data_IF_784168711616
#
_entry.id   IF_784168711616
#
_cell.length_a   1.000
_cell.length_b   1.000
_cell.length_c   1.000
_cell.angle_alpha   90.00
_cell.angle_beta   90.00
_cell.angle_gamma   90.00
#
_symmetry.space_group_name_H-M   'P 1'
#
loop_
_entity.id
_entity.type
_entity.pdbx_description
1 polymer ?
#
# COMPACT_ATOMS: atom_id res chain seq x y z
N UNK A 1 39.28 31.02 45.69
CA UNK A 1 39.68 31.22 44.10
C UNK A 1 40.37 30.00 43.64
N UNK A 2 39.75 29.16 44.29
CA UNK A 2 40.32 27.85 43.00
C UNK A 2 39.05 26.50 43.09
N UNK A 3 37.84 27.08 43.51
CA UNK A 3 36.75 25.60 43.27
C UNK A 3 35.27 26.17 42.70
N UNK A 4 35.32 26.56 42.17
CA UNK A 4 33.94 26.92 40.58
C UNK A 4 34.56 26.44 39.14
N UNK A 5 35.19 25.82 38.96
CA UNK A 5 35.41 25.15 37.42
C UNK A 5 35.31 23.94 36.84
N UNK A 6 34.50 23.01 37.95
CA UNK A 6 33.83 21.55 37.15
C UNK A 6 32.58 21.02 37.29
N UNK A 7 31.55 22.02 36.73
CA UNK A 7 29.91 21.62 36.71
C UNK A 7 29.47 21.75 34.97
N UNK A 8 30.11 22.05 34.36
CA UNK A 8 29.81 21.94 32.77
C UNK A 8 30.16 21.10 32.12
N UNK A 9 30.08 19.96 31.93
CA UNK A 9 30.46 18.65 30.88
C UNK A 9 29.97 17.32 31.32
N UNK A 10 28.57 17.61 31.76
CA UNK A 10 27.51 16.55 31.40
C UNK A 10 25.70 17.08 30.82
N UNK A 11 26.29 17.08 29.66
CA UNK A 11 25.00 17.10 28.49
C UNK A 11 25.49 15.73 28.25
N UNK A 12 24.12 14.80 28.04
CA UNK A 12 23.96 13.77 27.08
C UNK A 12 24.55 13.29 26.22
N UNK A 13 25.17 12.74 25.28
CA UNK A 13 25.49 12.73 23.82
C UNK A 13 24.22 12.55 22.78
N UNK A 14 24.67 13.12 21.80
CA UNK A 14 23.68 13.90 20.67
C UNK A 14 22.60 12.83 20.32
N UNK A 15 22.67 11.30 20.84
CA UNK A 15 22.04 10.41 20.38
C UNK A 15 20.67 10.27 21.12
N UNK A 16 20.62 10.54 21.93
CA UNK A 16 19.32 10.64 23.52
C UNK A 16 18.79 11.94 22.92
N UNK A 17 18.58 12.99 22.67
CA UNK A 17 18.01 14.00 22.15
C UNK A 17 17.18 13.76 20.99
N UNK A 18 17.90 12.96 19.71
CA UNK A 18 17.22 12.45 18.58
C UNK A 18 16.12 11.37 19.14
N UNK A 19 16.23 10.97 19.81
CA UNK A 19 15.54 9.62 20.30
C UNK A 19 14.22 10.40 21.34
N UNK A 20 14.42 11.43 21.97
CA UNK A 20 13.78 12.23 22.67
C UNK A 20 12.86 12.82 21.75
N UNK A 21 13.02 13.88 21.11
CA UNK A 21 12.83 14.38 19.53
C UNK A 21 11.52 13.32 18.78
N UNK A 22 11.89 12.47 18.55
CA UNK A 22 11.09 11.38 17.68
C UNK A 22 10.22 10.79 18.59
N UNK A 23 10.37 10.81 20.05
CA UNK A 23 9.39 10.01 20.79
C UNK A 23 8.29 11.36 21.19
N UNK A 24 8.83 12.84 21.24
CA UNK A 24 8.04 13.87 21.55
C UNK A 24 6.85 13.88 20.09
N UNK A 25 7.60 13.66 18.89
CA UNK A 25 6.94 13.95 17.48
C UNK A 25 5.64 12.81 17.51
N UNK A 26 6.02 11.89 17.48
CA UNK A 26 5.13 10.55 17.64
C UNK A 26 3.90 10.60 18.46
N UNK A 27 4.37 11.05 19.92
CA UNK A 27 3.24 10.82 20.75
C UNK A 27 2.66 11.91 20.79
N UNK A 28 2.24 13.04 19.78
CA UNK A 28 1.54 13.67 19.94
C UNK A 28 0.22 13.50 18.68
N UNK A 29 0.14 12.62 17.91
CA UNK A 29 -0.46 12.44 16.84
C UNK A 29 -1.71 11.00 16.65
N UNK A 30 -2.07 10.86 18.29
CA UNK A 30 -3.05 9.99 18.28
C UNK A 30 -4.79 10.39 18.76
N UNK A 31 -5.19 11.70 19.09
CA UNK A 31 -5.74 12.03 19.28
C UNK A 31 -6.45 12.92 18.62
N UNK A 32 -6.88 13.64 17.88
CA UNK A 32 -8.10 13.98 16.78
C UNK A 32 -8.34 13.96 15.57
N UNK A 33 -8.66 12.97 15.03
CA UNK A 33 -9.33 12.61 14.03
C UNK A 33 -11.07 12.65 13.93
N UNK A 34 -11.16 14.31 13.24
CA UNK A 34 -12.81 14.20 13.01
C UNK A 34 -12.99 13.82 12.38
N UNK A 35 -14.73 12.83 13.19
CA UNK A 35 -15.33 11.42 12.24
C UNK A 35 -16.00 12.46 11.19
N UNK A 36 -15.38 12.69 9.82
CA UNK A 36 -16.38 13.25 8.47
C UNK A 36 -17.78 12.19 8.38
N UNK A 37 -18.92 12.75 9.27
CA UNK A 37 -20.06 11.95 8.72
C UNK A 37 -21.14 13.21 7.86
N UNK A 38 -20.34 13.43 6.71
CA UNK A 38 -21.49 13.87 5.61
C UNK A 38 -21.89 13.30 4.71
N UNK A 39 -23.57 12.81 4.74
CA UNK A 39 -23.79 12.15 3.47
C UNK A 39 -24.65 13.00 3.13
N UNK A 40 -24.58 13.47 1.74
CA UNK A 40 -24.86 14.20 0.74
C UNK A 40 -24.75 13.73 -0.34
N UNK A 41 -25.72 12.91 -1.07
CA UNK A 41 -25.79 12.66 -2.20
C UNK A 41 -25.63 13.40 -3.32
N UNK A 42 -24.48 13.49 -4.04
CA UNK A 42 -24.61 14.33 -4.75
C UNK A 42 -23.66 13.18 -6.26
N UNK A 43 -24.20 12.69 -6.98
CA UNK A 43 -23.45 12.09 -8.25
C UNK A 43 -23.45 13.39 -8.99
N UNK A 44 -22.15 13.76 -9.14
CA UNK A 44 -21.69 14.45 -10.28
C UNK A 44 -20.99 13.45 -11.35
N UNK A 45 -21.69 13.99 -12.85
CA UNK A 45 -21.26 13.21 -13.57
C UNK A 45 -20.12 13.61 -14.45
N UNK A 46 -18.99 12.73 -14.25
CA UNK A 46 -17.97 13.11 -15.06
C UNK A 46 -18.09 12.49 -16.54
N UNK A 47 -18.47 13.59 -17.20
CA UNK A 47 -18.33 12.99 -18.84
C UNK A 47 -17.50 12.85 -19.11
N UNK A 48 -17.30 11.99 -20.37
CA UNK A 48 -16.19 11.35 -21.41
C UNK A 48 -15.24 12.44 -22.02
N UNK A 49 -13.99 12.43 -21.41
CA UNK A 49 -12.95 12.98 -22.64
C UNK A 49 -11.48 12.79 -22.76
N UNK A 50 -10.99 11.60 -22.57
CA UNK A 50 -10.13 11.62 -23.60
C UNK A 50 -9.42 10.48 -23.73
N UNK A 51 -9.60 9.60 -25.14
CA UNK A 51 -9.41 8.40 -25.68
C UNK A 51 -8.20 9.46 -26.87
N UNK A 52 -6.64 8.97 -26.06
CA UNK A 52 -5.56 8.79 -26.73
C UNK A 52 -4.16 7.81 -25.99
N UNK A 53 -4.27 6.72 -26.36
CA UNK A 53 -2.71 6.46 -25.98
C UNK A 53 -2.62 5.30 -26.75
N UNK A 54 -2.81 5.48 -27.61
CA UNK A 54 -1.96 4.09 -29.24
C UNK A 54 -0.54 3.65 -28.45
N UNK A 55 -0.60 2.53 -27.56
CA UNK A 55 0.47 1.53 -28.25
C UNK A 55 0.30 0.75 -28.82
N UNK A 56 1.30 0.57 -29.68
CA UNK A 56 0.93 -0.24 -30.66
C UNK A 56 1.57 -1.68 -29.90
N UNK A 57 1.22 -2.96 -30.11
CA UNK A 57 1.58 -3.93 -30.01
C UNK A 57 2.39 -4.76 -31.52
N UNK A 58 3.29 -4.73 -31.79
CA UNK A 58 4.21 -5.70 -32.56
C UNK A 58 3.89 -7.50 -31.95
N UNK A 59 2.95 -7.80 -32.62
CA UNK A 59 2.52 -9.43 -32.64
C UNK A 59 3.59 -9.85 -33.44
N UNK A 60 4.81 -10.19 -33.29
CA UNK A 60 5.52 -11.81 -33.59
C UNK A 60 4.44 -13.05 -33.58
N UNK A 61 3.85 -13.40 -34.13
CA UNK A 61 3.89 -14.93 -34.56
C UNK A 61 2.56 -14.59 -35.60
N UNK A 62 2.67 -15.13 -36.47
CA UNK A 62 1.92 -15.78 -37.57
C UNK A 62 2.94 -16.24 -38.80
N UNK A 63 3.41 -17.55 -38.80
CA UNK A 63 3.92 -18.24 -39.40
C UNK A 63 3.34 -19.20 -40.12
N UNK A 64 3.08 -20.23 -41.30
CA UNK A 64 2.65 -21.51 -41.36
C UNK A 64 0.87 -20.97 -41.62
N UNK A 65 0.69 -21.44 -42.91
CA UNK A 65 0.69 -21.79 -44.28
C UNK A 65 -0.17 -22.54 -44.96
N UNK A 66 -0.83 -22.36 -46.58
CA UNK A 66 -1.34 -22.96 -47.00
C UNK A 66 -1.89 -22.01 -47.97
N UNK A 67 -1.01 -21.86 -49.03
CA UNK A 67 -1.27 -22.82 -50.76
C UNK A 67 -2.91 -22.27 -51.22
N UNK A 68 -2.30 -21.78 -52.76
CA UNK A 68 -3.27 -21.45 -53.59
C UNK A 68 -4.71 -21.25 -53.94
N UNK A 69 -4.39 -19.77 -54.38
CA UNK A 69 -4.98 -20.02 -55.55
C UNK A 69 -5.29 -18.39 -56.04
N UNK A 70 -5.23 -18.05 -57.48
CA UNK A 70 -5.59 -16.90 -58.15
C UNK A 70 -4.95 -15.66 -58.36
N UNK A 71 -4.11 -15.71 -58.76
CA UNK A 71 -3.92 -14.64 -60.18
C UNK A 71 -4.37 -13.52 -59.99
N UNK A 72 -4.05 -12.25 -59.47
CA UNK A 72 -4.25 -11.05 -59.63
C UNK A 72 -3.10 -10.54 -59.25
N UNK A 73 -2.04 -10.00 -60.70
CA UNK A 73 -1.25 -9.14 -60.67
C UNK A 73 -1.91 -7.72 -60.01
N UNK A 74 -0.62 -7.49 -58.55
CA UNK A 74 -1.25 -5.85 -58.30
C UNK A 74 -0.30 -5.22 -59.70
N UNK A 75 -0.79 -4.01 -60.49
CA UNK A 75 -0.43 -3.35 -61.18
C UNK A 75 0.81 -2.35 -60.65
N UNK A 76 2.37 -2.59 -60.54
CA UNK A 76 3.42 -1.71 -60.76
C UNK A 76 2.85 -0.83 -61.30
N UNK A 77 1.94 0.22 -60.59
CA UNK A 77 1.57 1.69 -61.01
C UNK A 77 1.25 2.53 -59.97
N UNK A 78 2.59 3.29 -59.66
CA UNK A 78 2.87 4.83 -59.51
C UNK A 78 3.88 5.03 -59.15
N UNK A 79 4.74 6.10 -60.33
CA UNK A 79 5.61 6.68 -59.72
C UNK A 79 5.79 7.42 -58.53
N UNK A 80 6.61 6.77 -57.84
CA UNK A 80 6.22 7.46 -56.42
C UNK A 80 7.63 8.34 -56.18
N UNK A 81 7.30 9.56 -57.53
CA UNK A 81 8.46 10.49 -57.48
C UNK A 81 7.68 11.36 -55.97
N UNK A 82 8.19 11.87 -54.88
CA UNK A 82 8.22 12.09 -53.95
C UNK A 82 8.27 13.68 -53.95
N UNK A 83 7.45 14.01 -54.25
CA UNK A 83 7.44 16.18 -54.77
C UNK A 83 8.75 16.61 -53.73
N UNK A 84 9.59 16.88 -54.98
CA UNK A 84 10.63 17.79 -53.95
C UNK A 84 10.47 18.89 -52.92
N UNK A 85 9.00 19.53 -53.17
CA UNK A 85 8.39 20.35 -52.27
C UNK A 85 8.04 19.77 -50.84
N UNK A 86 7.60 18.08 -50.81
CA UNK A 86 7.48 17.63 -49.80
C UNK A 86 8.59 17.18 -48.86
N UNK A 87 9.54 16.67 -49.82
CA UNK A 87 11.07 16.84 -49.03
C UNK A 87 11.33 17.88 -48.34
N UNK A 88 11.39 18.96 -49.10
CA UNK A 88 11.72 20.46 -48.08
C UNK A 88 10.74 20.75 -46.87
N UNK A 89 9.42 20.37 -46.82
CA UNK A 89 8.77 20.67 -45.99
C UNK A 89 8.95 19.54 -44.89
N UNK A 90 9.49 18.50 -45.20
CA UNK A 90 9.86 17.25 -44.01
C UNK A 90 11.67 17.97 -43.30
N UNK A 91 12.41 18.28 -44.16
CA UNK A 91 13.69 18.26 -44.08
C UNK A 91 13.61 19.40 -43.14
N UNK A 92 12.30 21.17 -43.28
CA UNK A 92 12.12 22.01 -43.02
C UNK A 92 11.33 21.96 -41.24
N UNK A 93 10.51 20.80 -40.89
CA UNK A 93 10.01 20.34 -40.06
C UNK A 93 11.06 19.17 -39.14
N UNK A 94 11.66 19.21 -39.50
CA UNK A 94 13.02 18.35 -38.78
C UNK A 94 13.54 19.41 -38.32
N UNK A 95 14.27 19.89 -39.02
CA UNK A 95 15.54 20.69 -38.95
C UNK A 95 14.50 21.62 -37.65
N UNK A 96 13.61 22.90 -37.49
CA UNK A 96 12.46 23.06 -36.74
C UNK A 96 12.57 22.09 -35.04
N UNK A 97 12.30 21.16 -35.34
CA UNK A 97 11.98 20.25 -34.48
C UNK A 97 13.34 20.27 -33.48
N UNK A 98 14.56 20.12 -34.49
CA UNK A 98 15.94 20.16 -33.51
C UNK A 98 16.02 21.60 -33.20
N UNK A 99 16.24 22.54 -33.65
CA UNK A 99 16.08 23.86 -32.84
C UNK A 99 15.45 23.86 -31.53
N UNK A 100 14.49 23.44 -31.48
CA UNK A 100 13.41 23.64 -30.38
C UNK A 100 13.58 22.57 -29.41
N UNK A 101 14.55 21.31 -29.51
CA UNK A 101 15.13 20.13 -28.72
C UNK A 101 16.19 20.73 -28.17
N UNK A 102 17.23 22.00 -29.39
CA UNK A 102 18.58 22.33 -28.64
C UNK A 102 17.88 23.66 -27.79
N UNK A 103 17.20 24.63 -27.78
CA UNK A 103 16.74 25.27 -26.63
C UNK A 103 15.77 25.02 -25.68
N UNK A 104 15.40 23.90 -25.94
CA UNK A 104 14.81 22.88 -24.81
C UNK A 104 16.02 22.50 -23.65
N UNK A 105 17.19 21.70 -24.23
CA UNK A 105 18.57 21.33 -24.00
C UNK A 105 19.32 22.75 -23.01
N UNK A 106 19.45 23.49 -24.00
CA UNK A 106 20.03 25.09 -23.03
C UNK A 106 19.68 25.79 -22.11
N UNK A 107 18.37 25.54 -22.17
CA UNK A 107 17.18 25.90 -21.09
C UNK A 107 17.40 24.30 -19.67
N UNK A 108 17.68 23.28 -20.25
CA UNK A 108 18.19 22.77 -19.22
C UNK A 108 19.23 22.69 -18.75
N UNK A 109 20.21 23.00 -19.70
CA UNK A 109 21.44 22.83 -19.00
C UNK A 109 21.79 24.23 -18.30
N UNK A 110 21.28 25.41 -18.67
CA UNK A 110 21.37 26.49 -17.73
C UNK A 110 20.78 26.01 -16.37
N UNK A 111 19.59 25.38 -15.97
CA UNK A 111 18.69 25.01 -14.95
C UNK A 111 19.49 24.12 -14.20
N UNK A 112 20.09 23.41 -14.68
CA UNK A 112 21.39 22.24 -14.15
C UNK A 112 22.26 22.84 -13.59
N UNK A 113 22.99 23.74 -14.33
CA UNK A 113 23.97 24.82 -14.14
C UNK A 113 23.99 25.66 -13.12
N UNK A 114 22.51 26.27 -12.75
CA UNK A 114 22.22 27.03 -11.83
C UNK A 114 22.22 26.09 -10.80
N UNK A 115 22.03 24.50 -10.65
CA UNK A 115 22.58 24.49 -9.27
C UNK A 115 23.56 24.27 -8.95
N UNK A 116 24.15 25.24 -8.05
CA UNK A 116 25.22 25.21 -7.04
C UNK A 116 25.12 24.37 -6.54
N UNK A 117 26.87 23.63 -6.87
CA UNK A 117 27.13 22.69 -6.71
C UNK A 117 27.24 21.80 -5.33
N UNK A 118 25.96 21.23 -5.12
CA UNK A 118 25.48 20.57 -3.84
C UNK A 118 26.61 19.79 -3.03
N UNK A 119 27.70 20.15 -3.65
CA UNK A 119 28.76 19.57 -2.57
C UNK A 119 28.96 20.18 -2.01
N UNK A 120 28.19 21.19 -1.77
CA UNK A 120 29.11 22.77 -0.62
C UNK A 120 28.73 22.24 1.09
N UNK A 121 27.25 22.39 0.98
CA UNK A 121 26.83 21.54 1.64
C UNK A 121 26.95 20.46 2.85
N UNK A 122 27.56 20.13 4.13
CA UNK A 122 27.69 18.87 4.28
C UNK A 122 26.14 18.62 4.85
N UNK A 123 26.41 17.18 5.12
CA UNK A 123 24.97 16.68 5.58
C UNK A 123 24.89 17.19 6.87
N UNK A 124 26.39 17.34 7.87
CA UNK A 124 25.90 17.79 9.00
C UNK A 124 25.48 19.19 9.50
N UNK A 125 25.47 19.62 8.41
CA UNK A 125 25.79 21.69 8.23
C UNK A 125 23.71 21.41 7.72
N UNK A 126 23.43 20.99 7.00
CA UNK A 126 21.71 20.54 6.74
C UNK A 126 20.99 20.21 8.04
N UNK A 127 21.46 19.19 8.73
CA UNK A 127 21.09 18.68 9.67
C UNK A 127 20.79 19.82 10.90
N UNK A 128 22.05 20.41 10.95
CA UNK A 128 21.79 21.28 11.91
C UNK A 128 21.06 23.03 11.54
N UNK A 129 20.76 23.56 10.39
CA UNK A 129 20.20 24.17 10.07
C UNK A 129 18.77 23.95 10.42
N UNK A 130 18.50 22.54 9.72
CA UNK A 130 16.84 22.26 9.90
C UNK A 130 16.73 22.50 10.98
N UNK A 131 16.97 21.60 12.89
CA UNK A 131 16.81 22.08 13.64
C UNK A 131 16.73 23.09 14.40
N UNK A 132 17.60 24.21 13.69
CA UNK A 132 17.82 25.84 14.31
C UNK A 132 16.66 26.32 13.59
N UNK A 133 15.90 25.92 12.20
CA UNK A 133 15.09 26.67 11.39
C UNK A 133 13.89 25.53 12.21
N UNK A 134 13.44 24.56 12.12
CA UNK A 134 12.74 23.63 13.46
C UNK A 134 12.05 24.44 14.74
N UNK A 135 13.13 24.86 15.42
CA UNK A 135 13.49 25.49 16.57
C UNK A 135 12.38 26.90 16.59
N UNK A 136 12.54 27.89 15.34
CA UNK A 136 12.00 28.95 14.95
C UNK A 136 10.59 29.00 14.69
N UNK A 137 10.44 27.96 13.80
CA UNK A 137 9.03 27.23 13.63
C UNK A 137 8.43 27.33 15.36
N UNK A 138 8.27 26.31 16.03
CA UNK A 138 8.08 26.11 17.35
C UNK A 138 8.16 27.68 18.40
N UNK A 139 8.55 28.67 17.82
CA UNK A 139 8.63 29.99 18.58
C UNK A 139 7.35 30.62 17.96
N UNK A 140 6.97 30.27 16.91
CA UNK A 140 6.14 31.08 16.20
C UNK A 140 6.27 31.55 15.35
N UNK A 141 7.36 31.82 14.14
CA UNK A 141 8.71 32.12 13.05
C UNK A 141 7.33 32.02 11.73
N UNK A 142 7.00 32.51 11.26
CA UNK A 142 6.46 31.21 10.08
C UNK A 142 7.01 31.12 9.17
N UNK A 143 7.94 32.63 8.97
CA UNK A 143 8.96 32.10 7.89
C UNK A 143 10.11 31.28 8.19
N UNK A 144 10.59 30.52 8.92
CA UNK A 144 11.16 29.59 9.40
C UNK A 144 10.59 27.89 8.92
N UNK A 145 8.80 28.22 8.42
CA UNK A 145 8.13 26.90 7.68
C UNK A 145 8.70 26.16 6.62
N UNK A 146 8.49 27.74 5.85
CA UNK A 146 9.49 27.48 4.41
C UNK A 146 10.22 26.73 4.15
N UNK A 147 11.30 27.30 5.39
CA UNK A 147 12.69 26.85 5.61
C UNK A 147 13.23 25.91 5.76
N UNK A 148 12.34 25.22 6.88
CA UNK A 148 12.20 23.83 7.05
C UNK A 148 11.81 22.68 6.07
N UNK A 149 11.20 23.34 5.46
CA UNK A 149 10.61 22.33 4.24
C UNK A 149 11.21 21.98 3.08
N UNK A 150 11.92 23.39 2.82
CA UNK A 150 13.06 23.37 1.90
C UNK A 150 14.66 22.54 2.01
N UNK A 151 14.49 22.68 3.79
CA UNK A 151 16.16 22.11 4.68
C UNK A 151 15.56 20.54 4.47
N UNK A 152 14.70 19.99 4.45
CA UNK A 152 13.44 18.93 4.77
C UNK A 152 13.86 18.12 3.38
N UNK A 153 13.88 18.88 2.29
CA UNK A 153 13.76 18.25 0.76
C UNK A 153 15.29 17.89 0.50
N UNK A 154 16.44 19.17 0.77
CA UNK A 154 17.17 18.98 0.82
C UNK A 154 18.45 18.16 1.41
N UNK A 155 17.95 17.87 2.92
CA UNK A 155 18.12 16.64 3.49
C UNK A 155 17.91 15.14 2.21
N UNK A 156 16.85 14.78 2.17
CA UNK A 156 16.02 14.17 1.56
C UNK A 156 16.74 13.93 0.60
N UNK A 157 17.53 14.56 -0.07
CA UNK A 157 17.78 14.19 -1.84
C UNK A 157 19.40 14.18 -1.57
N UNK A 158 20.15 14.69 -0.21
CA UNK A 158 21.75 14.64 -0.10
C UNK A 158 22.12 13.05 -0.01
N UNK A 159 23.03 13.22 -0.95
CA UNK A 159 23.26 11.65 -1.20
C UNK A 159 24.47 11.11 -0.14
N UNK A 160 24.83 11.70 1.02
CA UNK A 160 25.33 11.03 2.21
C UNK A 160 24.25 10.27 2.78
N UNK A 161 23.38 10.89 2.77
CA UNK A 161 22.05 10.48 3.93
C UNK A 161 21.57 8.97 3.17
N UNK A 162 21.02 8.93 1.57
CA UNK A 162 20.67 8.19 1.36
C UNK A 162 21.53 6.92 1.29
N UNK A 163 22.82 7.19 1.05
CA UNK A 163 23.78 6.28 1.39
C UNK A 163 23.97 5.70 2.69
N UNK A 164 24.10 6.36 3.53
CA UNK A 164 23.73 5.92 5.59
C UNK A 164 22.72 5.06 5.28
N UNK A 165 21.42 5.71 4.82
CA UNK A 165 19.87 4.87 4.80
C UNK A 165 20.25 3.56 4.05
N UNK A 166 20.62 3.53 3.31
CA UNK A 166 21.31 2.45 2.72
C UNK A 166 21.76 1.41 3.33
N UNK A 167 22.98 1.75 4.06
CA UNK A 167 24.17 1.12 4.66
C UNK A 167 23.39 0.53 5.90
N UNK A 168 22.39 1.09 6.25
CA UNK A 168 21.49 0.80 7.66
C UNK A 168 20.79 -0.27 7.13
N UNK A 169 19.75 0.44 6.51
CA UNK A 169 19.27 -0.94 5.96
C UNK A 169 19.46 -2.09 5.54
N UNK A 170 21.03 -2.41 4.68
CA UNK A 170 21.58 -3.35 4.38
C UNK A 170 22.49 -4.00 5.47
N UNK A 171 22.26 -3.26 6.80
CA UNK A 171 23.10 -4.16 7.86
C UNK A 171 21.68 -4.34 8.77
N UNK A 172 20.62 -3.88 9.16
CA UNK A 172 19.32 -4.42 9.76
C UNK A 172 18.58 -5.61 8.59
N UNK A 173 18.77 -6.17 7.49
CA UNK A 173 18.26 -6.76 6.56
C UNK A 173 19.26 -7.72 6.99
N UNK A 174 20.48 -8.02 6.99
CA UNK A 174 21.20 -8.81 7.25
C UNK A 174 21.31 -9.46 8.43
N UNK A 175 21.34 -8.95 10.02
CA UNK A 175 21.14 -9.41 10.88
C UNK A 175 19.43 -9.95 11.02
N UNK A 176 18.53 -8.69 10.50
CA UNK A 176 17.30 -9.94 10.25
C UNK A 176 16.76 -10.97 10.32
N UNK A 177 17.70 -11.18 8.90
CA UNK A 177 17.46 -12.54 7.76
C UNK A 177 17.17 -13.61 8.43
N UNK A 178 17.96 -14.01 9.49
CA UNK A 178 18.66 -15.61 10.14
C UNK A 178 16.84 -15.34 11.15
N UNK A 179 16.43 -14.51 11.54
CA UNK A 179 14.68 -14.64 12.53
C UNK A 179 14.06 -14.85 11.67
N UNK A 180 13.83 -14.02 10.60
CA UNK A 180 12.88 -13.95 9.17
C UNK A 180 12.39 -15.53 8.77
N UNK A 181 13.98 -15.87 8.26
CA UNK A 181 14.41 -17.23 7.68
C UNK A 181 13.42 -18.60 8.95
N UNK A 182 14.16 -18.35 10.06
CA UNK A 182 13.40 -19.19 11.21
C UNK A 182 11.72 -19.06 11.21
N UNK A 183 11.60 -17.36 11.65
CA UNK A 183 9.55 -17.49 11.81
C UNK A 183 8.96 -17.98 10.51
N UNK A 184 9.73 -17.73 9.52
CA UNK A 184 8.94 -18.39 8.56
C UNK A 184 8.85 -19.68 8.07
N UNK A 185 9.93 -20.85 8.54
CA UNK A 185 9.91 -22.25 8.66
C UNK A 185 9.46 -22.60 9.77
N UNK A 186 8.89 -21.80 10.88
CA UNK A 186 8.44 -21.92 12.32
C UNK A 186 6.98 -22.09 11.62
N UNK A 187 6.65 -20.83 11.23
CA UNK A 187 4.84 -20.84 10.63
C UNK A 187 4.75 -21.64 9.57
N UNK A 188 5.22 -22.31 8.47
CA UNK A 188 5.27 -23.26 7.62
C UNK A 188 4.93 -24.33 8.52
N UNK A 189 4.91 -24.75 9.61
CA UNK A 189 4.57 -25.90 10.38
C UNK A 189 3.16 -25.83 10.67
N UNK A 190 2.95 -24.86 10.86
CA UNK A 190 0.91 -24.61 10.65
C UNK A 190 0.26 -24.23 10.10
N UNK A 191 1.20 -23.74 9.16
CA UNK A 191 0.32 -23.48 7.86
C UNK A 191 0.29 -24.52 6.86
N UNK A 192 -0.59 -25.30 5.90
CA UNK A 192 -0.65 -26.30 5.03
C UNK A 192 0.20 -25.87 3.75
N UNK A 193 0.93 -26.67 3.00
CA UNK A 193 1.41 -26.44 1.67
C UNK A 193 -0.14 -26.17 0.81
N UNK A 194 -1.26 -26.67 0.95
CA UNK A 194 -1.95 -26.01 -0.33
C UNK A 194 -3.08 -24.56 0.47
N UNK A 195 -2.38 -24.20 1.32
CA UNK A 195 -3.42 -22.91 2.06
C UNK A 195 -3.63 -21.58 0.96
N UNK A 196 -2.60 -21.55 0.22
CA UNK A 196 -2.97 -20.68 -1.31
C UNK A 196 -3.28 -21.36 -2.35
N UNK A 197 -4.15 -22.46 -2.43
CA UNK A 197 -4.66 -22.85 -3.22
C UNK A 197 -6.04 -22.99 -3.61
N UNK A 198 -7.18 -22.85 -4.30
CA UNK A 198 -8.19 -22.84 -4.40
C UNK A 198 -9.12 -23.62 -3.33
N UNK A 199 -10.02 -23.39 -2.34
CA UNK A 199 -10.26 -24.67 -1.37
C UNK A 199 -10.10 -24.86 0.26
N UNK A 200 -9.24 -23.99 0.43
CA UNK A 200 -9.11 -23.21 1.83
C UNK A 200 -10.27 -22.97 2.55
N UNK A 201 -10.41 -23.29 3.47
CA UNK A 201 -11.60 -22.95 4.64
C UNK A 201 -10.96 -23.20 5.64
N UNK A 202 -12.13 -23.46 6.77
CA UNK A 202 -11.67 -23.30 8.28
C UNK A 202 -11.79 -24.58 8.60
N UNK A 203 -13.10 -25.41 8.12
CA UNK A 203 -13.23 -26.47 8.32
C UNK A 203 -12.24 -27.29 7.44
N UNK A 204 -11.74 -27.42 6.37
CA UNK A 204 -10.44 -28.22 5.70
C UNK A 204 -8.86 -28.03 6.87
N UNK A 205 -9.30 -26.67 7.12
CA UNK A 205 -7.71 -26.48 7.80
C UNK A 205 -8.24 -27.32 9.11
N UNK A 206 -9.09 -27.76 9.85
CA UNK A 206 -9.35 -28.40 11.21
C UNK A 206 -9.07 -29.66 10.70
N UNK A 207 -10.15 -30.24 9.51
CA UNK A 207 -9.62 -31.82 8.99
C UNK A 207 -8.08 -32.15 8.85
N UNK A 208 -7.52 -31.15 8.30
CA UNK A 208 -5.85 -31.22 8.43
C UNK A 208 -5.04 -31.04 10.37
N UNK A 209 -6.21 -31.31 10.68
CA UNK A 209 -5.45 -31.14 12.01
C UNK A 209 -4.86 -30.17 12.93
N UNK A 210 -5.73 -28.67 12.54
CA UNK A 210 -5.26 -27.69 13.24
C UNK A 210 -6.41 -27.44 14.07
N UNK A 211 -6.56 -26.74 15.32
CA UNK A 211 -7.54 -26.29 16.03
C UNK A 211 -7.99 -24.87 15.60
N UNK A 212 -9.70 -25.39 15.97
CA UNK A 212 -10.30 -24.48 15.18
C UNK A 212 -10.33 -22.96 15.05
N UNK A 213 -9.08 -22.54 16.43
CA UNK A 213 -8.97 -20.96 16.94
C UNK A 213 -7.68 -20.65 15.39
N UNK A 214 -7.27 -21.51 15.53
CA UNK A 214 -5.74 -21.48 14.63
C UNK A 214 -6.29 -21.48 13.17
N UNK A 215 -7.12 -22.27 12.87
CA UNK A 215 -7.74 -22.09 11.37
C UNK A 215 -8.35 -21.14 10.98
N UNK A 216 -9.43 -20.31 12.42
CA UNK A 216 -9.93 -19.01 11.55
C UNK A 216 -8.70 -18.27 11.59
N UNK A 217 -7.27 -17.73 12.42
CA UNK A 217 -6.67 -16.99 12.51
C UNK A 217 -6.18 -16.93 11.31
N UNK A 218 -5.60 -18.14 10.68
CA UNK A 218 -4.98 -18.23 9.41
C UNK A 218 -5.65 -18.17 8.08
N UNK A 219 -7.11 -18.35 8.08
CA UNK A 219 -8.28 -18.04 7.27
C UNK A 219 -8.52 -16.49 6.84
N UNK A 220 -8.31 -15.60 8.23
CA UNK A 220 -8.74 -14.76 8.44
C UNK A 220 -7.70 -13.60 8.00
N UNK A 221 -6.58 -13.93 8.65
CA UNK A 221 -5.31 -13.21 8.54
C UNK A 221 -4.54 -13.43 7.25
N UNK A 222 -5.01 -12.97 5.93
CA UNK A 222 -4.87 -13.51 4.11
C UNK A 222 -3.33 -13.14 3.81
N UNK A 223 -2.66 -12.20 4.88
CA UNK A 223 -1.25 -12.31 5.04
C UNK A 223 -0.16 -13.17 4.61
N UNK A 224 -0.86 -14.20 6.19
CA UNK A 224 -0.19 -14.77 6.38
C UNK A 224 -0.42 -16.71 5.05
N UNK A 225 -0.71 -16.32 4.23
CA UNK A 225 -1.07 -16.98 2.83
C UNK A 225 0.04 -16.62 2.03
N UNK A 226 0.93 -15.28 2.11
CA UNK A 226 2.15 -14.92 1.16
C UNK A 226 2.91 -16.02 1.75
N UNK A 227 3.04 -16.83 2.86
CA UNK A 227 4.49 -17.34 3.37
C UNK A 227 4.49 -19.20 3.03
N UNK A 228 3.20 -19.28 2.40
CA UNK A 228 3.35 -20.48 1.15
C UNK A 228 3.03 -19.99 0.04
N UNK A 229 3.00 -18.70 -0.37
CA UNK A 229 3.16 -18.73 -1.58
C UNK A 229 4.58 -18.16 -2.60
N UNK A 230 4.63 -19.36 -3.63
CA UNK A 230 5.88 -18.82 -4.36
C UNK A 230 6.43 -17.61 -5.05
N UNK A 231 7.70 -17.26 -4.49
CA UNK A 231 7.65 -15.92 -4.62
C UNK A 231 7.53 -15.08 -6.05
N UNK A 232 7.91 -16.00 -7.19
CA UNK A 232 7.58 -15.69 -8.45
C UNK A 232 5.95 -15.52 -8.58
N UNK A 233 4.58 -15.85 -7.29
CA UNK A 233 4.09 -15.33 -8.04
C UNK A 233 3.59 -14.22 -6.97
N UNK A 234 4.09 -13.65 -5.85
CA UNK A 234 3.96 -13.07 -5.08
C UNK A 234 4.63 -11.51 -5.79
N UNK A 235 5.72 -11.87 -6.28
CA UNK A 235 6.40 -10.75 -7.32
C UNK A 235 5.39 -10.20 -8.87
N UNK A 236 4.38 -11.56 -9.03
CA UNK A 236 3.27 -10.95 -9.93
C UNK A 236 2.28 -10.15 -9.45
N UNK A 237 1.49 -10.51 -8.12
CA UNK A 237 0.85 -9.81 -7.77
C UNK A 237 0.32 -8.18 -8.13
N UNK A 238 -0.99 -7.78 -8.28
CA UNK A 238 -1.56 -6.67 -8.59
C UNK A 238 -1.10 -5.59 -7.09
N UNK A 239 -1.16 -4.83 -7.03
CA UNK A 239 -1.18 -3.73 -5.99
C UNK A 239 -2.10 -3.55 -5.27
N UNK A 240 -3.65 -4.06 -5.73
CA UNK A 240 -4.85 -3.87 -5.30
C UNK A 240 -4.90 -4.97 -4.21
N UNK A 241 -4.02 -6.04 -4.77
CA UNK A 241 -4.22 -7.49 -3.86
C UNK A 241 -3.22 -6.85 -2.27
N UNK A 242 -2.00 -6.62 -2.89
CA UNK A 242 -1.01 -6.58 -1.83
C UNK A 242 -1.94 -5.52 -0.64
N UNK A 243 -2.55 -4.07 -1.15
CA UNK A 243 -3.31 -3.47 -0.19
C UNK A 243 -4.33 -3.80 0.47
N UNK A 244 -5.03 -5.06 -0.04
CA UNK A 244 -6.29 -5.85 0.80
C UNK A 244 -5.78 -6.89 2.22
N UNK A 245 -3.55 -6.87 2.25
CA UNK A 245 -3.64 -7.60 3.10
C UNK A 245 -3.18 -6.98 4.18
N UNK A 246 -4.05 -7.10 5.27
CA UNK A 246 -3.52 -6.13 6.52
C UNK A 246 -2.53 -6.86 7.49
N UNK A 247 -1.38 -5.95 7.71
CA UNK A 247 -0.10 -6.16 7.76
C UNK A 247 -0.31 -5.54 9.60
N UNK A 248 -1.20 -5.00 9.84
CA UNK A 248 -2.16 -4.24 10.72
C UNK A 248 -1.91 -5.23 12.40
N UNK A 249 -2.46 -6.74 11.92
CA UNK A 249 -2.37 -7.46 13.03
C UNK A 249 -1.51 -8.52 13.46
N UNK A 250 -0.72 -8.71 12.58
CA UNK A 250 0.46 -9.50 12.73
C UNK A 250 0.91 -9.20 13.58
N UNK A 251 1.47 -10.36 14.51
CA UNK A 251 2.79 -10.45 15.76
C UNK A 251 4.08 -10.57 15.36
N UNK A 252 4.63 -10.38 15.75
CA UNK A 252 6.32 -9.99 15.16
C UNK A 252 6.97 -11.87 14.18
N UNK A 253 6.44 -12.76 15.06
CA UNK A 253 6.47 -13.85 14.29
C UNK A 253 6.55 -14.22 13.03
N UNK A 254 4.29 -13.88 12.73
CA UNK A 254 3.65 -13.76 12.06
C UNK A 254 4.19 -12.75 10.32
N UNK A 255 4.62 -11.76 11.34
CA UNK A 255 5.34 -10.38 10.02
C UNK A 255 6.47 -10.99 9.45
N UNK A 256 7.77 -11.38 10.73
CA UNK A 256 8.56 -11.82 9.67
C UNK A 256 8.30 -12.63 9.00
N UNK A 257 8.13 -13.97 9.07
CA UNK A 257 7.35 -14.99 8.50
C UNK A 257 6.75 -14.42 7.02
N UNK A 258 6.21 -13.43 7.18
CA UNK A 258 5.54 -12.74 5.57
C UNK A 258 6.33 -12.14 4.87
N UNK A 259 7.57 -11.17 5.60
CA UNK A 259 8.12 -10.37 4.73
C UNK A 259 9.44 -11.26 4.63
N UNK A 260 10.09 -12.19 5.20
CA UNK A 260 10.84 -13.56 4.89
C UNK A 260 10.40 -14.28 3.24
N UNK A 261 9.14 -14.31 2.75
CA UNK A 261 8.50 -14.81 1.83
C UNK A 261 7.81 -13.72 0.93
N UNK A 262 8.46 -12.30 1.06
CA UNK A 262 8.08 -11.07 0.23
C UNK A 262 9.90 -11.43 -0.87
N UNK A 263 9.56 -11.21 -1.97
CA UNK A 263 10.35 -10.31 -3.16
C UNK A 263 10.87 -9.41 -2.68
N UNK A 264 12.66 -9.98 -3.41
CA UNK A 264 13.28 -8.02 -3.20
C UNK A 264 12.67 -6.94 -4.35
N UNK A 265 12.04 -7.50 -5.51
CA UNK A 265 11.54 -7.12 -6.57
C UNK A 265 9.94 -7.37 -7.00
N UNK A 266 9.47 -6.72 -7.06
CA UNK A 266 8.48 -6.76 -7.79
C UNK A 266 8.07 -6.45 -9.65
N UNK A 267 7.30 -7.26 -10.16
CA UNK A 267 6.92 -6.86 -11.43
C UNK A 267 5.98 -5.92 -11.94
N UNK A 268 5.99 -4.90 -12.97
CA UNK A 268 4.96 -3.95 -13.02
C UNK A 268 4.86 -3.12 -11.92
N UNK A 269 6.16 -2.72 -11.21
CA UNK A 269 6.19 -1.75 -9.90
C UNK A 269 6.83 -0.59 -10.84
N UNK A 270 6.46 0.30 -11.82
CA UNK A 270 6.83 1.51 -12.52
C UNK A 270 6.71 2.52 -11.63
N UNK A 271 5.68 3.08 -10.53
CA UNK A 271 5.54 3.74 -9.47
C UNK A 271 6.12 3.52 -8.27
N UNK A 272 7.02 2.62 -8.13
CA UNK A 272 7.64 1.89 -6.89
C UNK A 272 6.29 1.75 -6.14
N UNK A 273 5.29 1.60 -5.82
CA UNK A 273 4.12 1.44 -5.12
C UNK A 273 4.22 -0.19 -4.32
N UNK A 274 4.30 -0.79 -5.26
CA UNK A 274 4.78 -2.24 -4.68
C UNK A 274 5.94 -2.18 -3.69
N UNK A 275 7.22 -1.65 -4.15
CA UNK A 275 8.12 -1.67 -3.22
C UNK A 275 7.63 -1.00 -2.09
N UNK A 276 7.19 0.07 -2.06
CA UNK A 276 6.97 1.05 -0.83
C UNK A 276 6.00 0.52 0.14
N UNK A 277 4.96 -0.98 -0.40
CA UNK A 277 4.33 -1.47 0.25
C UNK A 277 5.22 -2.72 1.45
N UNK A 278 6.20 -2.87 0.49
CA UNK A 278 7.43 -3.98 0.91
C UNK A 278 7.93 -3.20 2.35
N UNK A 279 8.26 -1.90 1.68
CA UNK A 279 9.25 -1.18 2.74
C UNK A 279 8.05 -0.79 3.82
N UNK A 280 6.81 -0.57 3.73
CA UNK A 280 6.11 -0.57 5.00
C UNK A 280 5.98 -1.17 5.51
N UNK A 281 5.77 -2.97 5.43
CA UNK A 281 6.08 -3.62 6.28
C UNK A 281 7.51 -4.62 6.91
N UNK A 282 8.85 -3.35 5.71
CA UNK A 282 10.02 -3.52 6.63
C UNK A 282 9.85 -2.61 7.99
N UNK A 283 9.38 -1.31 7.99
CA UNK A 283 9.58 -0.67 9.10
C UNK A 283 8.86 -0.93 9.84
N UNK A 284 7.50 -1.40 9.73
CA UNK A 284 6.80 -2.09 10.48
C UNK A 284 7.78 -2.76 11.81
N UNK A 285 8.16 -4.08 10.80
CA UNK A 285 8.71 -5.17 11.68
C UNK A 285 10.38 -4.46 12.36
N UNK A 286 11.16 -3.31 11.84
CA UNK A 286 11.77 -2.64 12.64
C UNK A 286 11.44 -2.26 13.77
N UNK A 287 10.14 -1.29 13.91
CA UNK A 287 9.52 -0.83 14.87
C UNK A 287 9.34 -1.98 15.90
N UNK A 288 8.86 -3.38 15.80
CA UNK A 288 8.31 -4.20 16.30
C UNK A 288 9.78 -4.82 16.94
N UNK A 289 10.60 -5.04 16.11
CA UNK A 289 11.94 -5.48 16.52
C UNK A 289 12.89 -4.79 17.34
N UNK A 290 12.96 -3.37 17.77
CA UNK A 290 13.32 -2.61 18.55
C UNK A 290 12.87 -2.90 19.74
N UNK A 291 11.18 -2.41 19.69
CA UNK A 291 10.30 -2.80 20.97
C UNK A 291 10.59 -4.14 21.63
N UNK A 292 11.39 -5.36 20.66
CA UNK A 292 11.20 -6.08 21.39
C UNK A 292 12.89 -6.73 21.59
N UNK A 293 13.69 -6.19 21.34
CA UNK A 293 14.93 -5.98 21.58
C UNK A 293 15.23 -4.65 23.42
N UNK A 294 14.28 -4.13 23.49
CA UNK A 294 13.78 -3.59 24.60
C UNK A 294 12.76 -3.95 25.76
N UNK A 295 12.50 -5.24 25.58
CA UNK A 295 11.61 -6.09 26.29
C UNK A 295 10.19 -5.53 26.62
N UNK A 296 9.75 -4.30 24.91
CA UNK A 296 8.36 -3.68 25.72
C UNK A 296 7.23 -4.18 24.22
N UNK A 297 7.55 -5.10 23.80
CA UNK A 297 6.25 -5.88 23.23
C UNK A 297 5.32 -6.58 24.34
N UNK A 298 4.02 -6.22 23.88
CA UNK A 298 2.95 -6.29 24.55
C UNK A 298 2.47 -8.44 24.33
N UNK A 299 2.61 -9.31 25.38
CA UNK A 299 2.06 -10.70 25.17
C UNK A 299 1.82 -11.15 23.36
N UNK A 300 0.48 -10.14 23.06
CA UNK A 300 0.15 -10.69 21.68
C UNK A 300 0.56 -10.23 20.39
N UNK A 301 1.69 -9.53 20.44
CA UNK A 301 2.89 -8.78 19.64
C UNK A 301 4.18 -10.15 19.89
N UNK A 302 4.21 -10.25 21.18
CA UNK A 302 5.50 -11.32 20.76
C UNK A 302 4.71 -12.58 20.07
N UNK A 303 3.58 -13.24 20.31
CA UNK A 303 3.17 -14.38 19.48
C UNK A 303 2.02 -14.38 19.86
N UNK A 304 0.61 -14.80 19.17
CA UNK A 304 -0.34 -14.49 18.89
C UNK A 304 -0.70 -15.66 20.02
N UNK A 305 -1.36 -15.89 20.97
CA UNK A 305 -1.63 -16.90 22.21
C UNK A 305 -2.62 -17.93 21.18
N UNK A 306 -2.98 -18.08 20.04
CA UNK A 306 -3.50 -19.01 19.24
C UNK A 306 -2.59 -19.94 19.22
N UNK A 307 -1.65 -19.86 18.95
CA UNK A 307 -0.29 -20.51 18.73
C UNK A 307 -0.24 -21.58 19.85
N UNK A 308 -0.26 -21.23 20.85
CA UNK A 308 0.29 -21.82 22.34
C UNK A 308 0.36 -23.44 22.35
N UNK A 309 -0.42 -23.85 21.98
CA UNK A 309 -0.76 -25.10 22.18
C UNK A 309 0.07 -26.37 20.40
N UNK A 310 -0.06 -25.51 19.43
CA UNK A 310 0.80 -26.02 18.63
C UNK A 310 2.63 -25.89 18.85
N UNK A 311 2.89 -24.53 19.12
CA UNK A 311 3.78 -24.10 19.56
C UNK A 311 4.84 -25.06 20.73
N UNK A 312 4.07 -25.78 21.52
CA UNK A 312 4.91 -26.80 22.11
C UNK A 312 4.97 -28.14 21.28
N UNK A 313 4.31 -28.57 20.31
CA UNK A 313 4.27 -29.63 19.44
C UNK A 313 5.03 -29.57 18.36
N UNK A 314 4.83 -28.33 17.76
CA UNK A 314 5.49 -27.95 16.70
C UNK A 314 4.41 -28.28 15.46
N UNK A 315 3.46 -28.36 15.16
CA UNK A 315 2.91 -28.26 14.18
C UNK A 315 2.50 -29.73 13.23
N UNK A 316 1.48 -29.55 12.80
CA UNK A 316 1.19 -30.77 11.81
C UNK A 316 1.44 -30.74 10.74
N UNK A 317 2.12 -29.33 9.66
CA UNK A 317 2.60 -29.85 8.13
C UNK A 317 4.40 -29.74 8.75
N UNK A 318 4.68 -30.84 7.26
CA UNK A 318 6.52 -30.47 7.34
C UNK A 318 6.72 -29.03 6.52
N UNK A 319 7.84 -28.37 7.58
CA UNK A 319 7.83 -26.87 6.97
C UNK A 319 8.64 -26.56 5.45
N UNK A 320 9.33 -27.77 5.36
CA UNK A 320 10.36 -28.06 4.22
C UNK A 320 9.40 -28.35 2.96
N UNK A 321 8.28 -28.76 3.17
CA UNK A 321 7.35 -28.96 2.17
C UNK A 321 6.66 -28.24 0.90
N UNK A 322 7.40 -28.67 -0.21
CA UNK A 322 6.99 -27.44 -1.26
C UNK A 322 5.24 -26.66 -1.19
N UNK A 323 5.23 -25.39 -1.39
CA UNK A 323 4.06 -25.23 -1.95
C UNK A 323 2.91 -25.96 -2.89
N UNK A 324 2.07 -26.70 -2.51
CA UNK A 324 1.29 -27.39 -3.85
C UNK A 324 1.48 -26.15 -4.70
N UNK A 325 2.14 -25.86 -5.62
CA UNK A 325 1.65 -25.25 -7.02
C UNK A 325 -0.08 -24.71 -7.54
N UNK A 326 -0.70 -24.19 -7.20
CA UNK A 326 -2.16 -23.85 -7.16
C UNK A 326 -2.33 -24.09 -9.05
N UNK A 327 -2.40 -24.92 -9.30
CA UNK A 327 -2.70 -25.50 -10.40
C UNK A 327 -3.40 -24.45 -10.81
N UNK A 328 -2.86 -23.82 -11.74
CA UNK A 328 -3.64 -22.50 -12.36
C UNK A 328 -4.61 -22.86 -12.77
N UNK A 329 -5.65 -22.79 -12.13
CA UNK A 329 -7.02 -23.44 -13.00
C UNK A 329 -6.37 -22.08 -14.16
N UNK A 330 -7.23 -22.70 -15.37
CA UNK A 330 -6.23 -21.74 -16.75
C UNK A 330 -7.30 -20.21 -16.43
N UNK A 331 -6.05 -19.74 -16.49
CA UNK A 331 -6.75 -18.07 -16.08
C UNK A 331 -7.64 -17.47 -17.28
N UNK A 332 -8.64 -17.08 -17.16
CA UNK A 332 -9.79 -16.26 -17.56
C UNK A 332 -10.06 -17.26 -18.81
N UNK A 333 -9.74 -18.22 -18.95
CA UNK A 333 -10.85 -18.80 -20.11
C UNK A 333 -12.95 -19.30 -20.16
N UNK A 334 -12.65 -19.22 -18.49
CA UNK A 334 -13.96 -19.13 -17.44
C UNK A 334 -14.66 -18.29 -17.27
N UNK A 335 -13.77 -16.69 -17.83
CA UNK A 335 -14.58 -15.35 -17.50
C UNK A 335 -15.34 -15.10 -19.06
N UNK A 336 -14.75 -15.76 -20.45
CA UNK A 336 -15.25 -15.53 -21.26
C UNK A 336 -16.40 -16.71 -21.37
N UNK A 337 -16.09 -17.90 -21.13
CA UNK A 337 -16.92 -18.38 -21.35
C UNK A 337 -18.26 -18.87 -20.63
N UNK A 338 -18.16 -17.62 -19.05
CA UNK A 338 -19.04 -16.98 -18.67
C UNK A 338 -19.91 -16.07 -19.31
N UNK A 339 -19.50 -15.07 -20.00
CA UNK A 339 -19.79 -13.95 -20.38
C UNK A 339 -20.33 -14.20 -21.54
N UNK A 340 -19.89 -15.25 -22.60
CA UNK A 340 -20.20 -15.80 -23.82
C UNK A 340 -21.89 -17.13 -22.83
N UNK A 341 -21.79 -17.42 -22.28
CA UNK A 341 -23.00 -18.26 -21.55
C UNK A 341 -24.01 -17.35 -20.83
N UNK A 342 -23.88 -15.68 -20.54
CA UNK A 342 -24.21 -14.57 -20.34
C UNK A 342 -25.39 -13.75 -21.42
N UNK A 343 -24.29 -13.86 -22.56
CA UNK A 343 -24.85 -13.34 -23.65
C UNK A 343 -25.25 -14.10 -24.17
N UNK A 344 -25.35 -15.38 -24.20
CA UNK A 344 -26.61 -16.55 -25.17
C UNK A 344 -27.44 -16.82 -24.41
N UNK A 345 -27.38 -16.54 -23.09
CA UNK A 345 -28.98 -16.77 -22.17
C UNK A 345 -29.69 -15.27 -22.47
N UNK A 346 -28.85 -14.04 -22.71
CA UNK A 346 -29.73 -12.67 -23.06
C UNK A 346 -30.40 -13.15 -24.83
N UNK A 347 -29.50 -13.47 -25.31
CA UNK A 347 -30.05 -13.80 -26.88
C UNK A 347 -31.07 -14.73 -27.03
N UNK A 348 -31.84 -15.86 -26.07
CA UNK A 348 -32.58 -16.48 -25.69
C UNK A 348 -33.75 -15.77 -25.23
N UNK A 349 -33.09 -14.72 -24.57
CA UNK A 349 -34.58 -14.11 -23.92
C UNK A 349 -34.78 -13.04 -25.28
N UNK A 350 -34.09 -12.28 -25.78
CA UNK A 350 -34.64 -11.56 -26.72
C UNK A 350 -35.06 -12.10 -28.03
N UNK A 351 -34.81 -13.22 -28.63
CA UNK A 351 -34.82 -14.29 -29.63
C UNK A 351 -35.98 -15.04 -29.42
N UNK A 352 -37.12 -14.89 -28.13
CA UNK A 352 -38.05 -15.48 -27.53
C UNK A 352 -39.18 -14.70 -28.38
N UNK A 353 -39.95 -14.87 -29.42
CA UNK A 353 -41.14 -13.89 -29.84
C UNK A 353 -41.76 -13.31 -28.68
N UNK A 354 -42.43 -12.53 -28.51
CA UNK A 354 -43.06 -11.71 -27.64
C UNK A 354 -44.44 -12.10 -27.50
N UNK A 355 -44.57 -12.84 -26.71
CA UNK A 355 -46.05 -14.16 -26.14
C UNK A 355 -46.98 -12.74 -26.15
N UNK A 356 -47.89 -12.80 -27.01
CA UNK A 356 -48.94 -11.93 -27.10
C UNK A 356 -50.15 -11.79 -25.91
N UNK A 357 -50.04 -11.02 -24.91
CA UNK A 357 -50.65 -10.67 -24.06
C UNK A 357 -50.56 -11.11 -22.98
N UNK A 358 -50.19 -10.51 -22.33
CA UNK A 358 -50.85 -9.74 -20.54
C UNK A 358 -49.28 -8.99 -20.02
N UNK A 359 -49.98 -7.45 -20.21
CA UNK A 359 -48.78 -6.60 -19.41
C UNK A 359 -48.83 -7.76 -17.75
N UNK A 360 -47.70 -7.95 -17.15
CA UNK A 360 -47.34 -8.27 -16.21
C UNK A 360 -48.26 -6.65 -15.22
N UNK A 361 -49.15 -6.99 -14.47
CA UNK A 361 -50.29 -6.01 -13.27
C UNK A 361 -49.48 -6.31 -12.50
N UNK A 362 -47.88 -5.66 -12.27
CA UNK A 362 -47.23 -5.35 -11.01
C UNK A 362 -48.19 -5.20 -10.02
N UNK A 363 -48.38 -6.09 -8.95
CA UNK A 363 -49.51 -6.19 -8.05
C UNK A 363 -48.98 -4.65 -7.30
N UNK A 364 -50.48 -3.67 -7.11
CA UNK A 364 -50.66 -2.55 -6.67
C UNK A 364 -49.94 -2.62 -4.88
N UNK A 365 -48.38 -1.86 -4.18
CA UNK A 365 -48.10 -2.55 -3.00
C UNK A 365 -49.77 -2.25 -2.13
N UNK A 366 -49.95 -3.36 -1.84
CA UNK A 366 -50.94 -3.13 -0.60
C UNK A 366 -50.83 -1.95 0.25
N UNK A 367 -51.78 -1.16 0.33
CA UNK A 367 -51.74 -0.36 0.88
C UNK A 367 -51.74 -0.51 2.55
N UNK A 368 -50.96 -0.38 3.42
CA UNK A 368 -50.84 -1.03 4.75
C UNK A 368 -51.82 -0.26 5.14
N UNK A 369 -52.97 -1.50 5.43
CA UNK A 369 -54.38 -0.64 6.70
C UNK A 369 -53.76 0.06 7.59
N UNK A 370 -54.74 0.92 8.11
CA UNK A 370 -54.49 2.21 8.89
C UNK A 370 -54.28 1.33 10.61
N UNK A 371 -55.04 0.30 10.03
CA UNK A 371 -54.71 -0.75 11.92
C UNK A 371 -53.22 -1.54 11.58
N UNK A 372 -52.47 -1.75 11.16
CA UNK A 372 -51.36 -2.40 11.12
C UNK A 372 -50.41 -1.64 11.72
N UNK A 373 -50.50 -2.38 13.05
CA UNK A 373 -49.10 -1.95 14.35
C UNK A 373 -48.22 -1.46 13.97
N UNK A 374 -47.91 -1.95 12.44
CA UNK A 374 -46.51 -1.63 11.67
C UNK A 374 -46.38 -0.16 11.66
N UNK A 375 -47.25 0.59 11.39
CA UNK A 375 -47.36 1.96 11.02
C UNK A 375 -47.35 2.87 12.22
N UNK A 376 -47.62 2.43 13.15
CA UNK A 376 -47.52 2.82 14.86
C UNK A 376 -45.67 2.80 14.68
N UNK A 377 -44.75 2.02 14.56
CA UNK A 377 -43.53 1.88 14.78
C UNK A 377 -42.51 2.22 14.18
N UNK A 378 -43.26 2.80 12.78
CA UNK A 378 -42.08 3.69 12.15
C UNK A 378 -42.31 4.91 12.46
N UNK A 379 -43.74 5.43 12.82
CA UNK A 379 -43.81 6.77 13.56
C UNK A 379 -43.15 6.92 14.44
N UNK A 380 -43.04 6.07 15.86
CA UNK A 380 -41.69 6.34 17.00
C UNK A 380 -40.73 6.19 16.98
N UNK A 381 -39.94 5.82 15.73
CA UNK A 381 -38.86 5.46 15.67
C UNK A 381 -38.38 7.21 14.76
N UNK A 382 -38.80 7.37 14.00
CA UNK A 382 -38.80 8.90 13.40
C UNK A 382 -38.89 10.08 14.80
N UNK A 383 -39.54 10.00 15.28
CA UNK A 383 -39.81 11.20 16.50
C UNK A 383 -38.77 10.78 18.06
N UNK A 384 -38.27 9.98 17.97
CA UNK A 384 -37.22 9.88 19.23
C UNK A 384 -36.08 10.80 18.86
N UNK A 385 -35.87 11.85 18.91
CA UNK A 385 -34.39 12.99 19.17
C UNK A 385 -33.55 11.74 19.82
N UNK A 386 -32.81 11.66 19.53
CA UNK A 386 -31.29 11.32 20.11
C UNK A 386 -31.35 11.98 21.68
N UNK A 387 -30.79 10.84 22.42
CA UNK A 387 -30.20 11.65 23.95
C UNK A 387 -29.14 12.32 23.73
N UNK A 388 -29.13 13.72 24.65
CA UNK A 388 -27.89 14.87 24.82
C UNK A 388 -26.59 13.50 25.04
N UNK A 389 -25.61 14.00 24.04
CA UNK A 389 -24.29 13.19 24.45
C UNK A 389 -24.22 13.93 26.18
N UNK A 390 -24.02 12.72 26.86
CA UNK A 390 -22.56 13.33 28.22
C UNK A 390 -21.58 13.92 28.22
N UNK A 391 -21.55 15.24 28.40
CA UNK A 391 -20.58 15.75 27.92
C UNK A 391 -19.39 15.49 29.17
N UNK A 392 -18.06 15.10 28.24
CA UNK A 392 -16.96 14.66 29.28
C UNK A 392 -16.32 15.76 29.66
N UNK A 393 -16.41 15.19 31.49
CA UNK A 393 -15.64 15.93 32.39
C UNK A 393 -14.49 15.93 32.60
N UNK A 394 -13.29 16.94 31.52
CA UNK A 394 -12.34 16.64 31.15
C UNK A 394 -11.50 17.62 31.23
N UNK A 395 -11.89 18.42 32.41
CA UNK A 395 -11.60 19.93 32.68
C UNK A 395 -11.37 19.97 33.90
N UNK A 396 -11.43 19.20 34.99
CA UNK A 396 -10.94 19.76 35.99
C UNK A 396 -10.05 18.83 36.75
N UNK A 397 -9.77 17.80 36.79
CA UNK A 397 -8.83 16.98 37.29
C UNK A 397 -7.17 16.99 36.63
N UNK A 398 -7.05 17.72 35.14
CA UNK A 398 -5.97 17.79 34.76
C UNK A 398 -5.54 19.03 35.10
N UNK A 399 -6.05 19.72 35.55
CA UNK A 399 -5.10 21.19 36.61
C UNK A 399 -5.02 20.93 37.86
N UNK A 400 -5.44 19.96 38.37
CA UNK A 400 -5.16 19.64 40.17
C UNK A 400 -3.97 18.54 39.67
N UNK A 401 -3.75 17.80 38.72
CA UNK A 401 -2.47 17.07 38.77
C UNK A 401 -1.42 17.72 38.18
N UNK A 402 -1.93 18.80 37.63
CA UNK A 402 -0.63 19.81 37.16
C UNK A 402 0.21 20.14 38.57
N UNK A 403 -1.11 20.88 39.30
CA UNK A 403 -0.56 21.37 40.64
C UNK A 403 0.38 20.83 41.53
N UNK A 404 -0.38 19.62 41.70
CA UNK A 404 0.34 18.76 42.74
C UNK A 404 1.60 18.47 42.57
N UNK A 405 2.13 18.34 41.10
CA UNK A 405 3.70 17.95 40.37
C UNK A 405 4.29 19.02 40.77
N UNK A 406 3.74 20.25 40.49
CA UNK A 406 4.46 21.66 40.83
C UNK A 406 5.00 21.62 42.65
N UNK A 407 3.87 21.41 43.08
CA UNK A 407 4.59 21.28 44.72
C UNK A 407 6.12 20.34 45.19
N UNK A 408 6.09 19.28 44.32
CA UNK A 408 7.15 18.30 44.48
C UNK A 408 8.57 18.80 43.81
N UNK A 409 8.56 19.85 43.13
CA UNK A 409 10.06 20.53 42.33
C UNK A 409 10.30 21.43 43.14
N UNK A 410 9.34 22.07 44.20
CA UNK A 410 9.52 23.04 45.41
C UNK A 410 10.27 22.19 46.29
#
# INVERSE_FOLDING_TARGET
MAELSESITQLPAGDDLAALLLKRWTSGAADDAPENTSDDGSWVDVTAADENNDWCYLRADEIDGASDADDASPQCRSDGRVDAATLEAKLAAATAQIQALETQNAQLRRSASDKVDRDEVSLEDLERDLRAAAARCLNGDAAAEKECEHLSRALDAHPEKIKRDADQRAAWEREERPRCASALRRMRRVLPPWLATRGASVDTLEQAGLPRAVARRVFRERALWLTRMPASRIRKMALADLRRLDLGRLDVVELRAVYAALPSEFDADGDGAKAMWREDARRRLSALALREAEDKLLRREVRHPVYDALDAVGGPFDPDSEALAAVAAPSTTNLEAELAAVRQARQRIDAAPPAPGVAPRRPRPSRLDADDPRSRMVGAALSRAPPPRPRPAMAGDLLAGLQAAARRRA
#
